data_IF_482070865308
#
_entry.id   IF_482070865308
#
_cell.length_a   1.000
_cell.length_b   1.000
_cell.length_c   1.000
_cell.angle_alpha   90.00
_cell.angle_beta   90.00
_cell.angle_gamma   90.00
#
_symmetry.space_group_name_H-M   'P 1'
#
loop_
_entity.id
_entity.type
_entity.pdbx_description
1 polymer ?
#
# COMPACT_ATOMS: atom_id res chain seq x y z
N UNK A 1 -13.88 -2.60 -59.54
CA UNK A 1 -14.97 -1.75 -58.23
C UNK A 1 -14.62 -2.69 -57.23
N UNK A 2 -13.72 -1.79 -56.40
CA UNK A 2 -13.46 -2.09 -54.70
C UNK A 2 -12.43 -1.36 -54.46
N UNK A 3 -12.89 -0.77 -53.00
CA UNK A 3 -12.81 0.50 -52.80
C UNK A 3 -11.87 0.58 -51.60
N UNK A 4 -10.54 1.80 -51.61
CA UNK A 4 -9.81 1.81 -51.26
C UNK A 4 -10.30 2.67 -49.89
N UNK A 5 -10.11 1.33 -48.72
CA UNK A 5 -10.48 2.07 -47.16
C UNK A 5 -9.51 2.28 -46.80
N UNK A 6 -9.47 3.93 -46.93
CA UNK A 6 -8.41 4.87 -46.02
C UNK A 6 -8.61 4.56 -44.50
N UNK A 7 -7.74 3.76 -44.10
CA UNK A 7 -7.67 3.40 -42.68
C UNK A 7 -7.24 4.88 -42.21
N UNK A 8 -7.86 5.53 -41.11
CA UNK A 8 -7.48 6.43 -40.25
C UNK A 8 -6.37 6.19 -39.63
N UNK A 9 -5.31 6.16 -39.20
CA UNK A 9 -4.13 6.34 -37.99
C UNK A 9 -4.71 7.00 -36.92
N UNK A 10 -5.23 6.59 -36.00
CA UNK A 10 -5.55 6.99 -34.64
C UNK A 10 -3.74 7.34 -34.42
N UNK A 11 -3.60 8.14 -33.32
CA UNK A 11 -2.23 8.84 -32.96
C UNK A 11 -1.59 7.88 -32.23
N UNK A 12 -0.38 7.44 -32.46
CA UNK A 12 0.34 6.69 -31.37
C UNK A 12 0.55 7.28 -29.88
N UNK A 13 -0.66 7.60 -28.87
CA UNK A 13 -0.14 8.06 -27.26
C UNK A 13 -0.51 6.60 -26.50
N UNK A 14 0.49 6.08 -27.29
CA UNK A 14 0.62 4.55 -26.49
C UNK A 14 1.45 4.26 -26.16
N UNK A 15 2.64 4.73 -26.49
CA UNK A 15 3.95 4.52 -25.96
C UNK A 15 4.52 5.20 -24.69
N UNK A 16 3.68 6.03 -24.05
CA UNK A 16 4.29 5.97 -22.86
C UNK A 16 3.89 4.95 -21.32
N UNK A 17 2.70 4.45 -21.92
CA UNK A 17 2.27 3.60 -21.17
C UNK A 17 2.77 2.71 -20.73
N UNK A 18 3.67 2.04 -22.08
CA UNK A 18 4.69 0.92 -21.76
C UNK A 18 6.16 1.27 -21.36
N UNK A 19 6.11 2.88 -20.70
CA UNK A 19 7.70 2.76 -20.03
C UNK A 19 7.27 2.86 -18.51
N UNK A 20 7.73 1.75 -18.35
CA UNK A 20 7.27 1.54 -16.42
C UNK A 20 8.93 1.17 -15.82
N UNK A 21 9.40 2.23 -15.56
CA UNK A 21 10.70 2.19 -14.97
C UNK A 21 10.98 2.27 -13.33
N UNK A 22 9.49 1.60 -12.84
CA UNK A 22 9.46 1.42 -11.38
C UNK A 22 10.37 0.44 -11.23
N UNK A 23 11.09 -0.30 -12.21
CA UNK A 23 11.99 -1.74 -11.72
C UNK A 23 13.51 -1.19 -11.62
N UNK A 24 13.70 0.03 -11.75
CA UNK A 24 15.16 0.74 -11.62
C UNK A 24 15.30 1.03 -10.40
N UNK A 25 16.44 1.02 -10.01
CA UNK A 25 16.88 1.17 -9.04
C UNK A 25 16.79 2.64 -7.83
N UNK A 26 16.48 3.13 -6.91
CA UNK A 26 16.25 4.10 -6.00
C UNK A 26 16.73 5.04 -6.83
N UNK A 27 16.94 6.25 -6.91
CA UNK A 27 17.51 7.68 -7.15
C UNK A 27 18.96 7.69 -6.56
N UNK A 28 20.31 7.64 -7.51
CA UNK A 28 21.53 8.05 -6.54
C UNK A 28 22.04 6.53 -6.89
N UNK A 29 21.48 5.09 -6.54
CA UNK A 29 21.94 4.00 -6.44
C UNK A 29 21.96 3.33 -7.78
N UNK A 30 21.61 4.02 -8.80
CA UNK A 30 21.51 3.42 -10.01
C UNK A 30 23.04 2.47 -10.85
N UNK A 31 24.26 3.03 -9.92
CA UNK A 31 25.21 2.48 -10.69
C UNK A 31 25.95 1.71 -9.71
N UNK A 32 25.26 1.36 -8.50
CA UNK A 32 26.08 1.08 -7.11
C UNK A 32 25.09 -1.03 -7.33
N UNK A 33 25.99 -1.83 -7.58
CA UNK A 33 25.69 -3.40 -7.13
C UNK A 33 24.60 -3.63 -6.18
N UNK A 34 23.67 -4.00 -6.58
CA UNK A 34 22.69 -4.60 -5.57
C UNK A 34 23.41 -5.64 -4.86
N UNK A 35 23.72 -5.68 -4.12
CA UNK A 35 24.29 -6.91 -3.33
C UNK A 35 23.37 -8.14 -3.30
N UNK A 36 24.06 -9.09 -4.18
CA UNK A 36 23.13 -10.86 -4.33
C UNK A 36 23.82 -11.86 -3.16
N UNK A 37 22.67 -12.69 -2.37
CA UNK A 37 23.77 -13.39 -1.69
C UNK A 37 23.08 -14.75 -2.07
N UNK A 38 23.98 -15.45 -2.01
CA UNK A 38 24.06 -16.98 -2.78
C UNK A 38 22.76 -17.79 -2.09
N UNK A 39 21.88 -18.54 -2.62
CA UNK A 39 21.04 -19.35 -1.65
C UNK A 39 21.34 -20.46 -0.80
N UNK A 40 22.99 -20.87 -0.90
CA UNK A 40 23.74 -21.55 0.22
C UNK A 40 24.19 -20.76 0.96
N UNK A 41 24.24 -19.47 1.22
CA UNK A 41 24.76 -18.56 1.88
C UNK A 41 23.60 -18.66 3.26
N UNK A 42 24.64 -18.72 4.29
CA UNK A 42 23.94 -18.69 5.38
C UNK A 42 23.44 -17.17 6.26
N UNK A 43 22.29 -16.60 5.59
CA UNK A 43 21.92 -15.55 7.00
C UNK A 43 21.69 -15.56 8.12
N UNK A 44 22.24 -14.80 8.94
CA UNK A 44 21.95 -14.86 10.17
C UNK A 44 20.52 -14.30 10.68
N UNK A 45 20.08 -15.02 11.40
CA UNK A 45 18.71 -14.69 12.00
C UNK A 45 18.91 -14.09 13.47
N UNK A 46 18.57 -12.78 12.89
CA UNK A 46 18.29 -11.81 13.83
C UNK A 46 17.45 -12.35 15.18
N UNK A 47 16.63 -13.54 15.13
CA UNK A 47 16.50 -13.84 16.22
C UNK A 47 17.27 -15.35 16.78
N UNK A 48 17.63 -15.18 17.84
CA UNK A 48 18.28 -16.01 18.37
C UNK A 48 17.41 -17.18 19.36
N UNK A 49 17.03 -17.94 18.32
CA UNK A 49 16.28 -19.35 18.47
C UNK A 49 16.66 -19.89 19.35
N UNK A 50 17.78 -20.46 20.18
CA UNK A 50 17.45 -20.87 21.92
C UNK A 50 17.32 -19.71 22.94
N UNK A 51 17.05 -17.74 22.51
CA UNK A 51 16.56 -17.35 23.41
C UNK A 51 15.38 -16.92 23.22
N UNK A 52 14.81 -17.62 22.40
CA UNK A 52 13.13 -17.36 21.64
C UNK A 52 12.11 -18.23 22.79
N UNK A 53 12.91 -19.52 22.59
CA UNK A 53 11.55 -20.50 23.94
C UNK A 53 12.69 -20.34 25.37
N UNK A 54 12.63 -19.94 26.05
CA UNK A 54 13.16 -20.02 27.38
C UNK A 54 11.94 -19.05 28.85
N UNK A 55 12.10 -19.88 29.56
CA UNK A 55 11.42 -19.44 30.58
C UNK A 55 11.44 -18.16 31.27
N UNK A 56 12.66 -17.68 31.12
CA UNK A 56 12.93 -16.06 31.28
C UNK A 56 12.65 -15.11 30.09
N UNK A 57 12.04 -15.35 28.85
CA UNK A 57 11.50 -14.62 28.45
C UNK A 57 10.22 -14.85 28.99
N UNK A 58 9.05 -15.77 29.07
CA UNK A 58 8.05 -15.48 29.71
C UNK A 58 8.02 -15.01 30.86
N UNK A 59 9.11 -15.00 31.47
CA UNK A 59 8.70 -14.52 32.76
C UNK A 59 8.86 -12.62 32.32
N UNK A 60 9.68 -12.34 31.78
CA UNK A 60 9.63 -11.04 31.39
C UNK A 60 8.61 -10.68 30.65
N UNK A 61 7.95 -11.38 29.56
CA UNK A 61 7.06 -10.54 29.05
C UNK A 61 5.82 -10.47 30.58
N UNK A 62 5.12 -11.78 30.88
CA UNK A 62 4.76 -11.88 32.03
C UNK A 62 4.75 -9.65 32.92
N UNK A 63 6.02 -9.91 33.59
CA UNK A 63 6.10 -8.37 34.24
C UNK A 63 5.72 -7.52 32.99
N UNK A 64 6.35 -7.29 31.88
CA UNK A 64 5.56 -6.40 31.35
C UNK A 64 4.02 -6.20 30.65
N UNK A 65 3.50 -7.49 30.61
CA UNK A 65 2.13 -7.67 30.26
C UNK A 65 1.10 -6.85 31.29
N UNK A 66 1.66 -7.14 32.62
CA UNK A 66 1.20 -6.47 33.87
C UNK A 66 1.42 -5.28 33.94
N UNK A 67 2.88 -4.40 33.13
CA UNK A 67 3.18 -2.85 33.94
C UNK A 67 2.39 -2.17 33.16
N UNK A 68 1.98 -1.87 34.07
CA UNK A 68 1.00 -0.19 33.66
C UNK A 68 1.49 0.93 33.12
N UNK A 69 2.88 0.93 33.41
CA UNK A 69 3.12 2.10 33.40
C UNK A 69 3.71 2.81 31.74
N UNK A 70 3.65 1.51 31.08
CA UNK A 70 3.21 1.44 29.66
C UNK A 70 2.08 1.62 28.69
N UNK A 71 1.38 1.81 29.61
CA UNK A 71 -0.11 2.51 29.32
C UNK A 71 -0.01 3.85 28.83
N UNK A 72 -0.66 4.28 28.32
CA UNK A 72 -0.64 5.89 27.74
C UNK A 72 -2.28 5.86 28.29
N UNK A 73 -2.24 6.79 28.79
CA UNK A 73 -4.01 7.38 29.29
C UNK A 73 -5.11 8.24 27.91
N UNK A 74 -4.05 8.44 26.75
CA UNK A 74 -4.50 9.24 26.15
C UNK A 74 -4.85 8.41 24.71
N UNK A 75 -5.83 8.45 23.90
CA UNK A 75 -6.18 7.45 22.62
C UNK A 75 -4.90 7.85 21.77
N UNK A 76 -4.14 7.24 20.84
CA UNK A 76 -2.96 7.20 20.20
C UNK A 76 -3.26 8.18 18.72
N UNK A 77 -4.88 7.84 18.71
CA UNK A 77 -5.42 8.37 16.69
C UNK A 77 -6.42 9.51 17.45
N UNK A 78 -5.92 10.60 17.06
CA UNK A 78 -6.95 11.85 17.46
C UNK A 78 -7.93 11.48 17.72
N UNK A 79 -9.01 12.22 18.30
CA UNK A 79 -10.16 12.13 18.48
C UNK A 79 -11.42 11.79 17.33
N UNK A 80 -12.01 10.34 17.06
CA UNK A 80 -12.70 9.97 16.46
C UNK A 80 -13.70 11.02 15.99
N UNK A 81 -13.81 11.52 14.77
CA UNK A 81 -14.14 12.38 13.91
C UNK A 81 -15.75 12.82 14.64
N UNK A 82 -16.04 13.90 14.70
CA UNK A 82 -17.30 14.44 15.35
C UNK A 82 -18.26 13.78 14.74
N UNK A 83 -19.73 13.15 15.36
CA UNK A 83 -20.88 12.45 15.19
C UNK A 83 -21.32 13.17 13.96
N UNK A 84 -21.23 12.89 12.50
CA UNK A 84 -22.39 12.68 11.58
C UNK A 84 -20.55 13.17 10.53
N UNK A 85 -19.54 12.82 10.79
CA UNK A 85 -18.36 12.95 9.93
C UNK A 85 -18.37 11.84 8.74
N UNK A 86 -18.69 11.09 9.23
CA UNK A 86 -18.88 9.86 8.14
C UNK A 86 -21.08 9.27 8.41
N UNK A 87 -21.84 10.22 7.76
CA UNK A 87 -22.93 10.27 7.50
C UNK A 87 -22.85 9.63 6.01
N UNK A 88 -23.71 8.56 5.44
CA UNK A 88 -24.15 8.65 4.62
C UNK A 88 -24.69 10.04 3.66
N UNK A 89 -24.41 9.85 2.11
CA UNK A 89 -25.25 11.13 1.74
C UNK A 89 -26.51 10.49 1.63
N UNK A 90 -27.56 11.60 1.48
CA UNK A 90 -28.97 10.89 1.46
C UNK A 90 -29.50 10.80 0.18
N UNK A 91 -30.47 9.94 0.10
CA UNK A 91 -30.61 9.05 -0.82
C UNK A 91 -30.73 9.79 -2.89
N UNK A 92 -30.54 11.16 -2.26
CA UNK A 92 -30.26 12.07 -3.70
C UNK A 92 -29.22 12.49 -3.63
N UNK A 93 -28.05 12.58 -2.91
CA UNK A 93 -26.80 13.36 -2.76
C UNK A 93 -26.25 12.62 -3.22
N UNK A 94 -25.52 12.69 -4.65
CA UNK A 94 -24.34 11.65 -5.57
C UNK A 94 -25.16 11.33 -6.71
N UNK A 95 -26.45 11.08 -6.44
CA UNK A 95 -27.36 10.55 -7.85
C UNK A 95 -27.19 11.28 -8.61
N UNK A 96 -27.01 10.89 -10.26
CA UNK A 96 -27.04 11.83 -11.34
C UNK A 96 -28.65 11.95 -11.18
N UNK A 97 -29.64 13.24 -11.58
CA UNK A 97 -30.91 13.32 -11.77
C UNK A 97 -31.71 12.40 -12.74
N UNK A 98 -32.84 11.41 -12.78
CA UNK A 98 -33.55 10.65 -13.25
C UNK A 98 -34.05 12.06 -13.77
N UNK A 99 -33.63 12.16 -15.39
CA UNK A 99 -34.23 12.95 -16.23
C UNK A 99 -34.21 12.29 -17.89
N UNK A 100 -34.31 11.11 -17.62
CA UNK A 100 -33.85 9.96 -18.31
C UNK A 100 -32.71 9.91 -19.52
N UNK A 101 -31.40 11.03 -19.23
CA UNK A 101 -30.17 11.61 -19.67
C UNK A 101 -29.09 10.58 -18.76
N UNK A 102 -28.34 9.60 -19.54
CA UNK A 102 -27.06 9.04 -18.78
C UNK A 102 -26.39 10.16 -19.29
N UNK A 103 -25.71 10.32 -17.72
CA UNK A 103 -24.50 11.22 -17.95
C UNK A 103 -23.45 10.94 -19.01
N UNK A 104 -23.14 11.73 -19.81
CA UNK A 104 -21.53 10.86 -20.65
C UNK A 104 -20.30 11.86 -20.12
N UNK A 105 -19.91 11.18 -18.87
CA UNK A 105 -18.18 11.82 -18.93
C UNK A 105 -17.49 11.87 -19.83
#
# INVERSE_FOLDING_TARGET
>A
MSNGHHIERKPLNSFLELQDDSYVSRPGHKHEPIPVISDSERVEDPIKGNAADNDAQLERDDKQAINKSNIIDERTRGAAKSKGTYAEPADEEGLPKNDGTSSTS
#
